data_IF_912820474544
#
_entry.id   IF_912820474544
#
_cell.length_a   1.000
_cell.length_b   1.000
_cell.length_c   1.000
_cell.angle_alpha   90.00
_cell.angle_beta   90.00
_cell.angle_gamma   90.00
#
_symmetry.space_group_name_H-M   'P 1'
#
loop_
_entity.id
_entity.type
_entity.pdbx_description
1 polymer ?
#
# COMPACT_ATOMS: atom_id res chain seq x y z
N UNK A 1 54.50 6.97 5.26
CA UNK A 1 55.09 8.05 5.41
C UNK A 1 54.85 8.71 3.88
N UNK A 2 54.16 9.75 4.03
CA UNK A 2 53.60 10.44 2.43
C UNK A 2 54.91 10.71 2.04
N UNK A 3 55.20 11.24 0.92
CA UNK A 3 55.79 11.55 -0.34
C UNK A 3 56.09 12.87 -0.20
N UNK A 4 56.95 13.75 0.26
CA UNK A 4 56.91 15.20 0.23
C UNK A 4 57.33 16.05 -1.34
N UNK A 5 56.15 15.83 -1.93
CA UNK A 5 55.88 16.79 -3.65
C UNK A 5 57.05 17.89 -3.77
N UNK A 6 57.22 19.01 -2.34
CA UNK A 6 58.38 19.72 -2.55
C UNK A 6 59.79 19.52 -2.88
N UNK A 7 60.13 18.63 -2.70
CA UNK A 7 61.93 18.52 -3.49
C UNK A 7 61.46 18.33 -5.29
N UNK A 8 60.48 18.10 -5.96
CA UNK A 8 60.27 17.81 -7.27
C UNK A 8 60.56 19.13 -7.89
N UNK A 9 60.37 20.69 -6.93
CA UNK A 9 60.15 21.57 -7.76
C UNK A 9 61.65 22.77 -7.70
N UNK A 10 62.70 21.85 -6.81
CA UNK A 10 63.83 22.68 -6.36
C UNK A 10 65.14 22.31 -7.11
N UNK A 11 65.16 21.21 -8.01
CA UNK A 11 65.87 20.19 -8.88
C UNK A 11 65.91 20.74 -9.98
N UNK A 12 65.19 22.24 -10.60
CA UNK A 12 65.47 22.73 -11.77
C UNK A 12 66.01 23.97 -11.95
N UNK A 13 66.91 24.36 -11.18
CA UNK A 13 67.70 25.73 -11.38
C UNK A 13 69.02 26.10 -10.61
N UNK A 14 70.41 25.24 -11.22
CA UNK A 14 71.17 25.93 -10.89
C UNK A 14 72.30 24.80 -11.82
N UNK A 15 72.70 25.22 -12.91
CA UNK A 15 74.18 25.02 -13.47
C UNK A 15 74.16 25.51 -14.59
N UNK A 16 74.72 26.13 -15.67
CA UNK A 16 76.29 26.80 -15.62
C UNK A 16 76.55 27.46 -16.00
N UNK A 17 77.28 28.36 -16.26
CA UNK A 17 78.03 29.51 -17.12
C UNK A 17 79.12 29.00 -18.00
N UNK A 18 78.79 29.19 -19.13
CA UNK A 18 79.62 29.25 -20.32
C UNK A 18 79.21 30.47 -21.48
N UNK A 19 80.73 31.40 -21.23
CA UNK A 19 80.80 32.47 -22.30
C UNK A 19 80.97 31.69 -23.70
N UNK A 20 80.00 32.65 -24.85
CA UNK A 20 80.36 31.98 -25.98
C UNK A 20 79.93 32.78 -27.11
N UNK A 21 80.07 33.72 -27.91
CA UNK A 21 80.41 34.48 -28.76
C UNK A 21 79.07 34.90 -29.59
N UNK A 22 78.50 35.80 -30.04
CA UNK A 22 77.38 36.44 -30.60
C UNK A 22 77.19 35.93 -31.49
N UNK A 23 75.83 35.47 -32.08
CA UNK A 23 75.15 35.66 -33.49
C UNK A 23 73.98 35.96 -33.45
N UNK A 24 73.93 37.70 -33.47
CA UNK A 24 72.27 38.05 -33.68
C UNK A 24 71.57 37.32 -34.42
N UNK A 25 71.29 36.47 -33.88
CA UNK A 25 69.83 36.33 -35.19
C UNK A 25 68.46 37.31 -34.93
N UNK A 26 68.82 38.37 -35.79
CA UNK A 26 67.48 39.61 -35.80
C UNK A 26 66.25 37.94 -35.94
N UNK A 27 65.65 37.44 -35.32
CA UNK A 27 63.84 37.26 -35.96
C UNK A 27 63.20 38.11 -36.58
N UNK A 28 63.83 38.45 -37.55
CA UNK A 28 62.58 39.72 -37.84
C UNK A 28 61.29 39.14 -38.46
N UNK A 29 60.67 39.46 -37.23
CA UNK A 29 58.91 39.00 -37.28
C UNK A 29 58.65 39.94 -38.49
N UNK A 30 58.03 39.50 -39.65
CA UNK A 30 57.10 40.34 -40.62
C UNK A 30 56.01 40.33 -40.12
N UNK A 31 55.83 41.27 -39.03
CA UNK A 31 54.14 41.53 -38.97
C UNK A 31 53.30 41.83 -40.34
N UNK A 32 52.28 40.50 -40.44
CA UNK A 32 51.76 40.88 -41.73
C UNK A 32 51.38 42.15 -41.28
N UNK A 33 51.05 42.39 -42.82
CA UNK A 33 50.87 43.98 -43.05
C UNK A 33 49.26 43.72 -42.70
N UNK A 34 48.71 44.12 -41.38
CA UNK A 34 47.32 44.49 -41.41
C UNK A 34 47.09 45.78 -42.21
N UNK A 35 45.62 45.47 -42.95
CA UNK A 35 45.12 46.41 -43.76
C UNK A 35 45.04 47.78 -42.84
N UNK A 36 45.37 49.24 -43.47
CA UNK A 36 44.97 50.25 -42.69
C UNK A 36 44.08 50.88 -42.17
N UNK A 37 43.30 50.10 -41.20
CA UNK A 37 42.51 50.12 -40.48
C UNK A 37 41.73 51.51 -39.75
N UNK A 38 42.51 52.82 -40.15
CA UNK A 38 42.30 54.35 -39.58
C UNK A 38 41.12 54.66 -40.02
N UNK A 39 40.66 54.22 -41.11
CA UNK A 39 39.26 54.51 -41.34
C UNK A 39 38.31 53.62 -41.29
N UNK A 40 38.49 52.96 -40.59
CA UNK A 40 37.58 51.61 -39.91
C UNK A 40 37.54 51.45 -38.44
N UNK A 41 38.48 52.39 -37.53
CA UNK A 41 38.52 52.80 -36.21
C UNK A 41 37.12 52.90 -35.78
N UNK A 42 36.11 53.50 -36.15
CA UNK A 42 35.17 54.31 -36.18
C UNK A 42 34.10 53.04 -35.83
N UNK A 43 34.38 52.47 -37.13
CA UNK A 43 33.04 51.12 -37.37
C UNK A 43 33.56 49.62 -36.22
N UNK A 44 35.06 49.97 -36.22
CA UNK A 44 35.28 48.67 -35.22
C UNK A 44 34.86 49.20 -33.67
N UNK A 45 35.07 50.30 -33.31
CA UNK A 45 34.46 50.60 -31.82
C UNK A 45 33.07 50.70 -31.58
N UNK A 46 32.37 50.84 -32.86
CA UNK A 46 30.91 50.86 -32.75
C UNK A 46 30.18 48.90 -32.46
N UNK A 47 30.80 48.04 -33.85
CA UNK A 47 30.90 46.97 -33.44
C UNK A 47 31.17 46.49 -31.91
N UNK A 48 32.52 46.83 -31.13
CA UNK A 48 33.15 46.31 -30.08
C UNK A 48 31.63 46.79 -29.01
N UNK A 49 31.47 48.28 -28.85
CA UNK A 49 30.14 48.78 -28.28
C UNK A 49 29.20 47.65 -28.61
N UNK A 50 28.54 47.07 -29.23
CA UNK A 50 27.24 46.41 -29.97
C UNK A 50 27.61 44.99 -29.39
N UNK A 51 28.67 44.64 -29.33
CA UNK A 51 28.97 43.17 -28.87
C UNK A 51 29.40 43.58 -27.34
N UNK A 52 29.44 44.28 -26.58
CA UNK A 52 29.67 44.63 -25.13
C UNK A 52 28.16 44.94 -24.55
N UNK A 53 27.38 45.65 -25.23
CA UNK A 53 26.19 45.83 -24.98
C UNK A 53 25.19 43.88 -25.07
N UNK A 54 25.55 43.10 -26.27
CA UNK A 54 24.94 42.19 -26.58
C UNK A 54 25.27 41.37 -24.95
N UNK A 55 26.69 41.28 -24.76
CA UNK A 55 27.23 40.70 -23.74
C UNK A 55 25.90 40.38 -22.85
N UNK A 56 26.34 42.00 -22.27
CA UNK A 56 25.55 42.70 -20.78
C UNK A 56 23.96 42.52 -20.91
N UNK A 57 23.42 42.37 -21.91
CA UNK A 57 22.08 42.24 -21.90
C UNK A 57 21.64 40.98 -21.94
N UNK A 58 22.68 40.02 -22.29
CA UNK A 58 22.20 38.37 -22.29
C UNK A 58 21.07 38.11 -23.21
N UNK A 59 21.07 38.52 -24.57
CA UNK A 59 19.77 38.40 -25.22
C UNK A 59 19.33 36.60 -25.67
N UNK A 60 19.32 35.82 -24.50
CA UNK A 60 19.16 34.40 -25.03
C UNK A 60 19.08 34.11 -23.68
N UNK A 61 17.87 33.01 -23.39
CA UNK A 61 17.81 31.92 -22.27
C UNK A 61 17.81 30.71 -22.50
N UNK A 62 18.19 29.61 -21.41
CA UNK A 62 18.30 28.20 -21.69
C UNK A 62 17.30 27.62 -21.06
N UNK A 63 16.60 27.00 -21.53
CA UNK A 63 14.99 26.49 -21.03
C UNK A 63 15.27 24.94 -21.22
N UNK A 64 15.26 24.65 -19.63
CA UNK A 64 15.62 23.37 -19.24
C UNK A 64 14.50 22.32 -19.64
N UNK A 65 14.85 20.81 -19.78
CA UNK A 65 13.66 19.72 -20.14
C UNK A 65 13.03 19.73 -18.62
N UNK A 66 11.61 20.10 -18.46
CA UNK A 66 10.49 19.74 -17.74
C UNK A 66 9.83 21.35 -17.34
N UNK A 67 10.72 22.79 -18.23
CA UNK A 67 10.51 23.70 -17.82
C UNK A 67 10.03 24.11 -18.84
N UNK A 68 8.89 25.76 -19.08
CA UNK A 68 8.26 26.22 -20.22
C UNK A 68 8.65 27.82 -20.05
N UNK A 69 9.24 28.04 -20.58
CA UNK A 69 9.84 29.45 -20.62
C UNK A 69 8.06 30.32 -21.30
N UNK A 70 7.46 31.60 -20.71
CA UNK A 70 6.48 32.41 -21.29
C UNK A 70 7.49 33.68 -21.63
N UNK A 71 6.55 33.91 -22.75
CA UNK A 71 7.48 35.31 -23.69
C UNK A 71 6.38 36.24 -22.83
N UNK A 72 7.28 37.33 -22.75
CA UNK A 72 6.34 38.79 -22.48
C UNK A 72 6.64 39.80 -22.97
N UNK A 73 6.12 40.40 -24.13
CA UNK A 73 6.24 41.24 -24.80
C UNK A 73 5.58 42.98 -24.23
N UNK A 74 6.46 43.82 -23.67
CA UNK A 74 6.03 45.01 -23.10
C UNK A 74 4.70 44.87 -21.95
N UNK A 75 4.61 43.66 -21.23
CA UNK A 75 3.99 43.12 -20.12
C UNK A 75 2.81 42.45 -21.03
N UNK A 76 2.78 41.97 -21.88
CA UNK A 76 1.67 40.72 -22.58
C UNK A 76 2.67 40.05 -22.43
N UNK A 77 1.77 38.74 -21.95
CA UNK A 77 2.08 37.27 -22.48
C UNK A 77 1.62 36.70 -23.97
N UNK A 78 2.61 36.02 -24.25
CA UNK A 78 2.61 35.76 -25.53
C UNK A 78 1.47 34.36 -25.16
N UNK A 79 0.50 33.76 -26.40
CA UNK A 79 -0.12 32.57 -25.97
C UNK A 79 0.73 31.04 -26.31
N UNK A 80 2.06 31.39 -27.18
CA UNK A 80 2.33 30.17 -27.10
C UNK A 80 3.99 29.86 -26.31
N UNK A 81 3.77 29.07 -25.43
CA UNK A 81 4.93 28.74 -24.79
C UNK A 81 6.20 27.79 -25.17
N UNK A 82 7.10 28.38 -24.78
CA UNK A 82 8.70 28.03 -25.09
C UNK A 82 9.06 27.03 -24.84
N UNK A 83 9.20 26.19 -25.39
CA UNK A 83 9.61 24.70 -25.16
C UNK A 83 11.15 24.64 -24.50
N UNK A 84 11.71 23.60 -24.01
CA UNK A 84 13.31 23.27 -23.88
C UNK A 84 14.21 23.33 -25.24
N UNK A 85 15.09 24.34 -24.80
CA UNK A 85 16.07 24.86 -25.72
C UNK A 85 16.97 26.53 -25.54
N UNK A 86 17.34 26.12 -26.18
CA UNK A 86 17.76 27.88 -26.61
C UNK A 86 17.12 29.14 -27.26
N UNK A 87 16.46 29.57 -26.47
CA UNK A 87 15.91 30.99 -27.15
C UNK A 87 16.41 32.04 -27.28
N UNK A 88 16.26 33.30 -28.45
CA UNK A 88 16.40 34.45 -28.50
C UNK A 88 15.07 35.29 -28.30
N UNK A 89 15.76 36.07 -27.26
CA UNK A 89 14.76 37.43 -27.06
C UNK A 89 15.73 38.62 -27.07
N UNK A 90 14.46 39.97 -27.15
CA UNK A 90 15.02 41.22 -27.17
C UNK A 90 15.01 41.98 -25.69
N UNK A 91 15.66 42.15 -24.83
CA UNK A 91 15.77 42.23 -23.57
C UNK A 91 15.08 43.63 -23.09
N UNK A 92 15.28 44.13 -24.02
CA UNK A 92 14.50 46.27 -23.85
C UNK A 92 12.72 45.66 -23.78
N UNK A 93 12.30 44.49 -24.75
CA UNK A 93 11.01 44.52 -24.94
C UNK A 93 10.53 43.55 -24.30
N UNK A 94 11.06 42.89 -24.46
CA UNK A 94 10.34 40.69 -24.39
C UNK A 94 11.09 40.43 -22.84
N UNK A 95 10.80 39.96 -22.08
CA UNK A 95 11.28 39.24 -20.84
C UNK A 95 10.58 38.09 -21.34
N UNK A 96 11.40 36.41 -20.58
CA UNK A 96 11.13 35.26 -20.34
C UNK A 96 11.03 34.83 -19.39
N UNK A 97 9.93 34.55 -18.86
CA UNK A 97 9.47 33.49 -17.48
C UNK A 97 9.89 32.04 -17.70
N UNK A 98 10.44 32.11 -16.78
CA UNK A 98 10.41 30.17 -16.79
C UNK A 98 10.10 30.27 -15.99
N UNK A 99 8.50 28.78 -16.11
CA UNK A 99 8.12 27.88 -15.28
C UNK A 99 8.22 26.43 -15.14
N UNK A 100 8.61 26.12 -13.46
CA UNK A 100 8.78 24.40 -13.55
C UNK A 100 7.13 23.81 -14.14
N UNK A 101 7.20 22.82 -14.98
CA UNK A 101 5.95 22.10 -15.28
C UNK A 101 6.36 20.58 -15.13
N UNK A 102 7.47 20.10 -14.46
CA UNK A 102 7.95 18.88 -13.73
C UNK A 102 6.43 18.44 -12.91
N UNK A 103 6.41 17.31 -12.16
CA UNK A 103 5.45 16.62 -11.16
C UNK A 103 6.01 17.50 -9.95
N UNK A 104 4.89 18.19 -9.26
CA UNK A 104 5.24 18.41 -8.19
C UNK A 104 4.21 17.77 -6.79
N UNK A 105 4.46 18.35 -5.59
CA UNK A 105 3.87 17.63 -4.86
C UNK A 105 3.35 18.24 -3.63
N UNK A 106 2.20 18.55 -3.44
CA UNK A 106 1.85 19.99 -1.51
C UNK A 106 1.57 18.50 -0.97
N UNK A 107 2.13 18.34 0.30
CA UNK A 107 1.40 17.80 1.02
C UNK A 107 1.20 18.40 2.56
N UNK A 108 -0.06 18.17 2.81
CA UNK A 108 -0.52 18.39 3.84
C UNK A 108 -0.38 17.54 5.22
N UNK A 109 0.61 17.58 5.88
CA UNK A 109 0.71 16.99 6.99
C UNK A 109 1.06 17.87 8.18
N UNK A 110 1.06 16.90 9.32
CA UNK A 110 1.13 17.98 10.71
C UNK A 110 2.81 18.07 10.69
N UNK A 111 3.01 18.89 11.39
CA UNK A 111 4.34 19.65 11.15
C UNK A 111 5.47 19.31 12.12
N UNK A 112 5.14 18.06 12.78
CA UNK A 112 7.05 17.95 13.55
C UNK A 112 7.79 17.69 12.46
N UNK A 113 7.09 17.08 11.26
CA UNK A 113 8.30 16.43 10.43
C UNK A 113 8.97 17.84 9.55
N UNK A 114 8.70 18.82 9.51
CA UNK A 114 9.01 20.28 8.54
C UNK A 114 10.23 20.78 9.33
N UNK A 115 10.96 20.19 10.22
CA UNK A 115 12.26 20.84 11.08
C UNK A 115 13.26 20.13 10.26
N UNK A 116 12.63 18.47 9.54
CA UNK A 116 14.51 17.79 8.81
C UNK A 116 15.19 19.13 7.90
N UNK A 117 16.22 19.03 7.54
CA UNK A 117 17.23 19.86 7.21
C UNK A 117 16.88 19.92 5.75
N UNK A 118 16.18 18.94 5.01
CA UNK A 118 16.03 18.57 3.60
C UNK A 118 14.81 19.30 3.24
N UNK A 119 14.14 20.30 4.00
CA UNK A 119 13.37 20.99 3.67
C UNK A 119 13.33 22.73 3.51
N UNK A 120 14.71 22.87 3.51
CA UNK A 120 15.28 24.08 3.07
C UNK A 120 16.45 24.07 2.05
N UNK A 121 16.79 23.04 1.48
CA UNK A 121 17.54 23.08 0.09
C UNK A 121 17.24 22.19 -0.86
N UNK A 122 16.23 21.49 -0.80
CA UNK A 122 16.03 20.84 -2.14
C UNK A 122 14.74 21.08 -2.83
N UNK A 123 14.77 22.16 -3.25
CA UNK A 123 13.48 22.80 -4.06
C UNK A 123 12.64 21.75 -5.11
N UNK A 124 13.18 20.86 -5.01
CA UNK A 124 12.65 19.54 -6.33
C UNK A 124 11.09 19.26 -5.77
N UNK A 125 10.21 20.75 -6.32
CA UNK A 125 8.85 20.36 -6.21
C UNK A 125 7.90 19.90 -5.42
N UNK A 126 8.56 19.98 -3.98
CA UNK A 126 7.76 19.56 -2.79
C UNK A 126 7.71 20.66 -2.00
N UNK A 127 5.96 21.04 -1.87
CA UNK A 127 5.21 22.04 -1.40
C UNK A 127 4.92 21.41 0.33
N UNK A 128 5.57 21.68 1.75
CA UNK A 128 4.60 21.39 2.88
C UNK A 128 3.54 22.31 3.04
N UNK A 129 2.64 21.92 3.41
CA UNK A 129 1.62 22.77 4.40
C UNK A 129 1.08 22.15 5.33
N UNK A 130 0.23 22.89 6.66
CA UNK A 130 -0.28 21.84 7.52
C UNK A 130 -1.64 21.25 6.84
N UNK A 131 -1.55 20.20 8.07
CA UNK A 131 -2.51 19.78 8.02
C UNK A 131 -4.26 19.94 8.12
N UNK A 132 -5.14 19.42 7.02
CA UNK A 132 -6.15 19.94 6.87
C UNK A 132 -7.36 19.89 8.09
N UNK A 133 -7.65 21.03 9.09
CA UNK A 133 -8.34 21.04 9.72
C UNK A 133 -10.15 21.15 9.19
N UNK A 134 -10.75 20.18 9.82
CA UNK A 134 -12.38 20.10 8.73
C UNK A 134 -13.39 19.47 10.22
N UNK A 135 -14.47 19.99 9.97
CA UNK A 135 -15.17 19.36 11.35
C UNK A 135 -16.34 18.05 10.21
N UNK A 136 -16.43 17.01 11.36
CA UNK A 136 -17.20 16.22 10.93
C UNK A 136 -18.80 16.44 10.94
N UNK A 137 -19.37 15.19 10.37
CA UNK A 137 -21.10 16.14 10.77
C UNK A 137 -21.82 16.48 11.76
N UNK A 138 -21.00 16.05 12.50
CA UNK A 138 -21.19 16.14 14.33
C UNK A 138 -20.76 16.87 14.70
N UNK A 139 -19.62 18.38 13.92
CA UNK A 139 -19.09 19.25 14.26
C UNK A 139 -17.79 18.87 14.95
N UNK A 140 -17.42 17.91 15.31
CA UNK A 140 -15.73 17.60 15.73
C UNK A 140 -14.71 17.58 14.93
N UNK A 141 -13.93 18.47 15.63
CA UNK A 141 -12.80 18.62 14.54
C UNK A 141 -11.95 17.22 14.13
N UNK A 142 -11.50 17.40 13.04
CA UNK A 142 -10.80 16.19 12.64
C UNK A 142 -9.91 16.69 11.75
N UNK A 143 -8.55 16.57 11.84
CA UNK A 143 -7.29 16.99 11.13
C UNK A 143 -6.95 15.83 9.69
N UNK A 144 -6.96 16.13 8.70
CA UNK A 144 -6.46 15.37 7.52
C UNK A 144 -5.55 15.41 6.77
N UNK A 145 -4.65 14.43 7.03
CA UNK A 145 -3.14 14.64 6.13
C UNK A 145 -3.38 13.90 4.62
N UNK A 146 -2.99 14.90 3.60
CA UNK A 146 -3.41 14.03 2.89
C UNK A 146 -2.24 15.03 1.51
N UNK A 147 -1.56 14.26 0.34
CA UNK A 147 -1.07 14.38 -0.59
C UNK A 147 -1.31 14.87 -1.84
N UNK A 148 -1.09 15.50 -2.85
CA UNK A 148 -1.76 16.13 -4.26
C UNK A 148 -0.71 15.98 -4.72
N UNK A 149 -0.44 15.18 -5.58
CA UNK A 149 0.24 14.97 -6.89
C UNK A 149 -0.55 15.68 -8.15
N UNK A 150 0.43 16.83 -8.74
CA UNK A 150 -0.05 17.32 -10.27
C UNK A 150 0.82 17.64 -10.90
N UNK A 151 0.79 17.84 -12.57
CA UNK A 151 1.66 18.93 -13.29
C UNK A 151 1.00 19.96 -13.57
N UNK A 152 1.97 20.74 -13.83
CA UNK A 152 1.13 22.10 -15.02
C UNK A 152 1.22 21.66 -16.60
N UNK A 153 0.16 21.36 -16.81
CA UNK A 153 -0.26 21.82 -18.30
C UNK A 153 1.13 22.16 -19.08
N UNK A 154 2.25 22.31 -20.54
CA UNK A 154 2.90 23.23 -21.00
C UNK A 154 2.35 23.65 -21.56
N UNK A 155 1.23 23.22 -22.14
CA UNK A 155 0.34 23.71 -23.46
C UNK A 155 -0.15 25.69 -23.22
N UNK A 156 -0.73 25.27 -21.84
CA UNK A 156 -1.54 26.12 -21.21
C UNK A 156 -0.77 27.41 -20.06
N UNK A 157 0.25 26.88 -19.65
CA UNK A 157 1.18 27.70 -19.01
C UNK A 157 0.81 29.62 -19.18
N UNK A 158 0.43 30.12 -20.18
CA UNK A 158 0.84 31.09 -20.58
C UNK A 158 -0.25 32.01 -20.09
N UNK A 159 -1.50 31.14 -20.30
CA UNK A 159 -2.75 31.26 -20.27
C UNK A 159 -3.22 31.28 -18.55
N UNK A 160 -2.67 30.35 -17.95
CA UNK A 160 -2.42 30.08 -16.24
C UNK A 160 -1.80 30.56 -15.28
N UNK A 161 -0.78 31.31 -16.07
CA UNK A 161 0.12 32.58 -15.25
C UNK A 161 -0.23 33.82 -15.32
N UNK A 162 -0.91 34.19 -16.47
CA UNK A 162 -1.67 35.50 -16.70
C UNK A 162 -3.01 35.14 -16.15
N UNK A 163 -3.59 34.00 -16.13
CA UNK A 163 -5.10 34.65 -15.08
C UNK A 163 -4.96 34.66 -13.61
N UNK A 164 -3.87 33.54 -13.03
CA UNK A 164 -3.49 33.10 -11.68
C UNK A 164 -2.64 33.77 -11.22
N UNK A 165 -1.37 34.13 -12.13
CA UNK A 165 -0.24 34.59 -11.63
C UNK A 165 0.99 33.51 -11.28
N UNK A 166 1.93 33.61 -10.78
CA UNK A 166 3.14 33.22 -10.37
C UNK A 166 2.51 31.74 -9.40
N UNK A 167 1.58 32.74 -8.17
CA UNK A 167 0.98 32.27 -6.72
C UNK A 167 -0.22 30.93 -7.39
N UNK A 168 0.13 30.30 -8.56
CA UNK A 168 -1.53 29.71 -9.26
C UNK A 168 -1.79 28.67 -7.75
N UNK A 169 -0.89 27.74 -8.29
CA UNK A 169 -1.05 26.50 -7.01
C UNK A 169 -1.79 27.46 -5.76
N UNK A 170 -1.51 28.25 -4.67
CA UNK A 170 -2.03 28.89 -3.76
C UNK A 170 -3.30 29.17 -3.94
N UNK A 171 -3.75 29.77 -5.04
CA UNK A 171 -5.43 30.59 -5.73
C UNK A 171 -5.91 29.36 -6.29
N UNK A 172 -5.56 28.50 -6.93
CA UNK A 172 -5.90 27.19 -7.97
C UNK A 172 -6.19 26.01 -6.73
N UNK A 173 -5.25 25.37 -6.75
CA UNK A 173 -5.03 23.95 -6.48
C UNK A 173 -5.51 24.13 -4.52
N UNK A 174 -5.13 24.48 -3.88
CA UNK A 174 -5.32 25.07 -2.25
C UNK A 174 -7.12 25.01 -1.71
N UNK A 175 -7.35 25.94 -2.54
CA UNK A 175 -9.03 26.18 -1.89
C UNK A 175 -9.76 24.99 -2.28
N UNK A 176 -9.60 24.69 -3.45
CA UNK A 176 -10.08 23.09 -4.34
C UNK A 176 -9.96 22.28 -3.31
N UNK A 177 -8.83 21.76 -3.09
CA UNK A 177 -8.41 20.72 -2.07
C UNK A 177 -9.13 21.10 -0.74
N UNK A 178 -9.38 22.15 0.15
CA UNK A 178 -9.54 22.35 1.33
C UNK A 178 -11.64 22.08 0.77
N UNK A 179 -11.48 22.73 -0.26
CA UNK A 179 -13.92 22.88 -0.13
C UNK A 179 -13.75 21.13 -0.57
N UNK A 180 -13.23 20.39 -0.77
CA UNK A 180 -13.65 18.99 -1.37
C UNK A 180 -13.59 18.03 -0.35
N UNK A 181 -12.21 18.12 0.30
CA UNK A 181 -12.02 17.38 1.92
C UNK A 181 -12.58 17.91 2.74
N UNK A 182 -13.14 19.05 3.25
CA UNK A 182 -14.24 19.93 3.88
C UNK A 182 -15.78 19.43 3.11
N UNK A 183 -15.98 19.39 2.52
CA UNK A 183 -17.10 18.79 1.74
C UNK A 183 -17.58 17.19 2.11
N UNK A 184 -16.27 16.19 1.91
CA UNK A 184 -16.50 14.88 1.97
C UNK A 184 -16.45 14.68 3.40
N UNK A 185 -15.71 14.82 4.13
CA UNK A 185 -15.33 14.67 5.78
C UNK A 185 -16.88 15.21 6.34
N UNK A 186 -17.29 16.42 6.16
CA UNK A 186 -18.51 16.57 6.37
C UNK A 186 -19.86 16.10 6.34
N UNK A 187 -19.83 14.79 5.42
CA UNK A 187 -20.97 13.81 5.85
C UNK A 187 -20.60 12.60 6.60
N UNK A 188 -19.63 12.32 6.91
CA UNK A 188 -19.05 11.31 7.52
C UNK A 188 -19.32 11.76 9.28
N UNK A 189 -19.47 10.67 9.97
CA UNK A 189 -19.18 11.22 11.58
C UNK A 189 -17.53 10.54 11.61
N UNK A 190 -16.76 10.83 12.79
CA UNK A 190 -15.59 10.86 13.39
C UNK A 190 -15.33 9.29 13.52
N UNK A 191 -16.25 8.48 14.05
CA UNK A 191 -16.83 6.79 13.99
C UNK A 191 -16.55 6.05 12.36
N UNK A 192 -16.77 6.31 11.56
CA UNK A 192 -17.01 6.27 10.23
C UNK A 192 -15.69 6.32 9.39
N UNK A 193 -14.96 7.77 9.72
CA UNK A 193 -13.66 7.34 8.90
C UNK A 193 -12.32 6.89 8.70
N UNK A 194 -12.41 6.31 10.18
CA UNK A 194 -11.53 5.14 9.54
C UNK A 194 -12.04 3.96 8.55
N UNK A 195 -13.64 3.25 9.18
CA UNK A 195 -13.68 2.28 8.28
C UNK A 195 -13.95 2.31 6.78
N UNK A 196 -14.28 3.51 6.45
CA UNK A 196 -14.90 4.26 5.07
C UNK A 196 -13.92 4.83 4.54
N UNK A 197 -12.51 4.86 5.13
CA UNK A 197 -10.77 5.29 4.61
C UNK A 197 -11.05 5.35 2.88
N UNK A 198 -10.96 4.33 2.79
CA UNK A 198 -11.12 4.01 1.04
C UNK A 198 -11.94 4.67 0.25
N UNK A 199 -13.42 4.73 0.67
CA UNK A 199 -14.48 5.25 -0.47
C UNK A 199 -14.14 6.85 0.14
N UNK A 200 -13.97 7.90 1.02
CA UNK A 200 -13.24 8.69 1.39
C UNK A 200 -11.99 9.06 0.37
N UNK A 201 -11.36 8.52 0.55
CA UNK A 201 -10.31 8.50 -0.59
C UNK A 201 -10.49 8.50 -1.57
N UNK A 202 -11.41 7.83 -2.07
CA UNK A 202 -12.26 8.01 -3.77
C UNK A 202 -12.62 9.05 -3.76
N UNK A 203 -13.72 9.60 -2.98
CA UNK A 203 -14.36 10.55 -3.21
C UNK A 203 -13.96 12.16 -3.03
N UNK A 204 -12.69 12.04 -2.20
CA UNK A 204 -11.48 13.07 -2.23
C UNK A 204 -11.19 13.31 -3.68
N UNK A 205 -10.35 12.09 -4.15
CA UNK A 205 -9.61 12.17 -5.68
C UNK A 205 -10.74 12.78 -6.51
N UNK A 206 -11.70 11.94 -6.67
CA UNK A 206 -12.51 11.90 -7.43
C UNK A 206 -13.39 13.98 -7.35
N UNK A 207 -13.40 14.02 -6.68
CA UNK A 207 -13.92 15.66 -6.32
C UNK A 207 -12.93 16.60 -6.61
N UNK A 208 -11.59 16.18 -6.27
CA UNK A 208 -10.61 16.90 -6.41
C UNK A 208 -10.33 17.40 -8.25
N UNK A 209 -10.29 16.46 -8.47
CA UNK A 209 -9.98 15.82 -10.01
C UNK A 209 -11.26 16.45 -10.82
N UNK A 210 -12.58 16.43 -10.52
CA UNK A 210 -13.50 17.29 -11.09
C UNK A 210 -13.58 18.83 -11.15
N UNK A 211 -12.94 18.91 -10.11
CA UNK A 211 -12.73 20.69 -10.15
C UNK A 211 -11.94 21.20 -10.46
N UNK A 212 -10.56 20.35 -10.59
CA UNK A 212 -9.28 21.12 -11.23
C UNK A 212 -9.63 20.61 -12.76
N UNK A 213 -9.84 19.47 -13.25
CA UNK A 213 -9.54 19.06 -14.74
C UNK A 213 -11.28 19.75 -15.46
N UNK A 214 -11.71 20.04 -14.48
CA UNK A 214 -12.95 20.76 -15.17
C UNK A 214 -12.98 22.46 -15.46
N UNK A 215 -11.83 22.97 -15.12
CA UNK A 215 -11.59 24.33 -15.32
C UNK A 215 -11.03 24.80 -16.55
N UNK A 216 -11.24 25.75 -16.76
CA UNK A 216 -11.13 26.18 -18.52
C UNK A 216 -9.56 25.46 -18.86
N UNK A 217 -9.40 25.72 -20.23
CA UNK A 217 -8.25 25.23 -20.48
C UNK A 217 -7.33 24.38 -19.78
N UNK A 218 -8.15 23.19 -18.99
CA UNK A 218 -7.42 22.02 -18.13
C UNK A 218 -6.02 22.69 -17.85
N UNK A 219 -5.58 23.81 -17.02
CA UNK A 219 -4.32 24.05 -16.72
C UNK A 219 -3.22 23.16 -16.19
N UNK A 220 -4.24 22.30 -15.11
CA UNK A 220 -3.10 21.00 -14.18
C UNK A 220 -3.72 20.04 -14.96
N UNK A 221 -2.67 18.73 -14.85
CA UNK A 221 -3.06 17.42 -14.83
C UNK A 221 -3.01 16.85 -13.18
N UNK A 222 -4.31 15.92 -12.79
CA UNK A 222 -3.66 15.64 -11.50
C UNK A 222 -3.41 14.36 -11.44
N UNK A 223 -2.42 14.14 -10.97
CA UNK A 223 -1.81 12.90 -10.93
C UNK A 223 -1.81 11.41 -10.02
N UNK A 224 -2.19 12.43 -8.70
CA UNK A 224 -2.60 11.29 -7.53
C UNK A 224 -2.68 12.27 -6.44
N UNK A 225 -4.17 11.85 -5.90
CA UNK A 225 -4.44 12.12 -4.70
C UNK A 225 -4.46 11.38 -3.83
N UNK A 226 -4.12 11.40 -2.77
CA UNK A 226 -3.55 10.48 -1.58
C UNK A 226 -3.80 10.59 -0.02
N UNK A 227 -5.33 10.26 0.54
CA UNK A 227 -5.22 10.22 1.91
C UNK A 227 -4.40 9.71 2.81
N UNK A 228 -3.70 10.35 3.48
CA UNK A 228 -2.24 9.59 4.52
C UNK A 228 -3.18 9.56 6.03
N UNK A 229 -3.23 10.06 6.30
CA UNK A 229 -3.85 10.07 8.32
C UNK A 229 -4.76 10.43 8.25
N UNK A 230 -6.02 9.97 9.38
CA UNK A 230 -7.31 10.74 9.41
C UNK A 230 -6.70 11.00 11.21
N UNK A 231 -6.35 12.14 11.70
CA UNK A 231 -5.78 12.08 13.00
C UNK A 231 -6.98 12.96 13.92
N UNK A 232 -7.78 11.97 14.88
CA UNK A 232 -8.95 12.28 15.49
C UNK A 232 -8.42 13.06 17.00
N UNK A 233 -9.41 13.67 17.78
CA UNK A 233 -8.98 14.00 18.97
C UNK A 233 -8.59 12.63 20.03
N UNK A 234 -8.27 12.68 20.57
CA UNK A 234 -7.66 12.20 21.97
C UNK A 234 -9.06 11.30 22.41
N UNK A 235 -10.28 12.24 23.06
CA UNK A 235 -11.20 12.01 23.27
C UNK A 235 -12.06 11.16 22.70
N UNK A 236 -12.00 11.53 21.26
CA UNK A 236 -12.75 10.91 20.45
C UNK A 236 -12.11 9.39 20.05
N UNK A 237 -10.83 9.59 20.12
CA UNK A 237 -10.40 8.02 19.56
C UNK A 237 -10.41 7.36 20.87
N UNK A 238 -10.52 7.53 21.95
CA UNK A 238 -11.01 6.64 23.63
C UNK A 238 -12.03 6.18 23.29
N UNK A 239 -12.99 7.38 23.13
CA UNK A 239 -14.92 6.61 22.99
C UNK A 239 -14.73 5.96 21.59
N UNK A 240 -14.15 6.04 20.71
CA UNK A 240 -14.32 4.79 19.47
C UNK A 240 -13.80 3.28 19.76
N UNK A 241 -12.86 4.01 20.54
CA UNK A 241 -11.77 2.25 21.27
C UNK A 241 -13.11 1.31 21.95
N UNK A 242 -13.33 2.40 23.15
CA UNK A 242 -14.26 1.73 24.01
C UNK A 242 -16.10 1.12 23.57
N UNK A 243 -15.94 1.98 22.27
CA UNK A 243 -17.19 1.20 21.71
C UNK A 243 -16.83 -0.36 20.79
N UNK A 244 -15.54 0.04 20.26
CA UNK A 244 -15.25 -1.18 19.29
C UNK A 244 -14.70 -2.19 20.40
N UNK A 245 -14.32 -2.37 21.85
CA UNK A 245 -14.03 -3.46 22.85
C UNK A 245 -15.23 -3.61 22.65
N UNK A 246 -16.57 -2.64 23.39
CA UNK A 246 -17.81 -3.02 24.13
C UNK A 246 -18.41 -3.89 22.88
N UNK A 247 -18.88 -3.49 21.40
CA UNK A 247 -18.58 -4.57 20.30
C UNK A 247 -18.03 -5.96 20.20
N UNK A 248 -16.60 -5.96 20.36
CA UNK A 248 -15.97 -7.40 20.32
C UNK A 248 -16.97 -8.18 21.03
N UNK A 249 -17.15 -7.48 22.65
CA UNK A 249 -17.51 -8.56 23.38
C UNK A 249 -19.01 -8.96 23.35
N UNK A 250 -19.33 -8.14 22.93
CA UNK A 250 -20.47 -8.25 22.44
C UNK A 250 -21.28 -9.68 21.38
N UNK A 251 -20.31 -9.62 20.43
CA UNK A 251 -19.96 -10.08 19.40
C UNK A 251 -19.72 -11.68 19.85
N UNK A 252 -18.43 -11.66 20.72
CA UNK A 252 -17.93 -13.16 21.66
C UNK A 252 -18.77 -13.55 22.26
N UNK A 253 -19.48 -13.16 23.10
CA UNK A 253 -20.58 -13.80 23.54
C UNK A 253 -21.76 -14.11 23.10
N UNK A 254 -22.02 -13.39 21.94
CA UNK A 254 -22.74 -14.31 21.02
C UNK A 254 -22.60 -15.58 20.37
N UNK A 255 -21.24 -15.43 19.69
CA UNK A 255 -20.34 -16.75 19.17
C UNK A 255 -20.29 -17.82 20.82
N UNK A 256 -20.38 -17.42 22.09
CA UNK A 256 -20.29 -18.53 23.08
C UNK A 256 -21.26 -18.93 23.33
N UNK A 257 -22.36 -18.41 23.22
CA UNK A 257 -23.62 -18.70 23.46
C UNK A 257 -24.17 -19.59 21.90
N UNK A 258 -23.62 -19.19 20.87
CA UNK A 258 -24.04 -20.21 20.00
C UNK A 258 -23.48 -21.67 19.86
N UNK A 259 -22.18 -20.99 20.49
CA UNK A 259 -21.05 -22.86 20.67
C UNK A 259 -21.68 -23.45 21.77
N UNK A 260 -22.01 -22.80 22.91
CA UNK A 260 -23.00 -23.40 23.73
C UNK A 260 -24.28 -24.37 23.24
N UNK A 261 -25.16 -23.42 22.36
CA UNK A 261 -26.16 -24.28 21.91
C UNK A 261 -25.74 -25.69 20.93
N UNK A 262 -24.77 -25.41 20.15
CA UNK A 262 -23.88 -26.23 19.60
C UNK A 262 -23.80 -27.53 20.18
N UNK A 263 -23.00 -27.24 21.42
CA UNK A 263 -22.42 -28.22 22.07
C UNK A 263 -23.76 -29.35 23.15
N UNK A 264 -24.86 -28.12 23.02
CA UNK A 264 -25.85 -28.76 23.81
C UNK A 264 -26.72 -29.55 22.86
N UNK A 265 -26.82 -29.36 22.10
CA UNK A 265 -27.61 -29.85 20.33
C UNK A 265 -26.65 -31.27 20.21
N UNK A 266 -25.55 -31.04 20.26
CA UNK A 266 -24.43 -32.36 19.71
C UNK A 266 -24.73 -33.51 20.61
N UNK A 267 -24.47 -33.12 22.43
CA UNK A 267 -24.75 -33.69 23.17
C UNK A 267 -26.12 -34.59 23.62
N UNK A 268 -27.43 -33.78 22.99
CA UNK A 268 -28.91 -34.07 23.18
C UNK A 268 -28.52 -35.19 22.08
N UNK A 269 -27.88 -34.96 20.46
CA UNK A 269 -28.07 -36.05 19.28
C UNK A 269 -27.53 -37.53 19.86
N UNK A 270 -26.48 -37.01 20.27
CA UNK A 270 -25.12 -38.22 20.98
C UNK A 270 -25.97 -38.96 22.25
N UNK A 271 -26.75 -38.57 22.90
CA UNK A 271 -27.30 -39.26 24.12
C UNK A 271 -28.10 -40.40 23.33
N UNK A 272 -29.04 -39.53 22.57
CA UNK A 272 -30.19 -39.83 21.79
C UNK A 272 -30.07 -41.16 20.96
N UNK A 273 -28.74 -41.36 20.15
CA UNK A 273 -27.89 -42.10 19.77
C UNK A 273 -27.30 -42.91 20.50
N UNK A 274 -26.81 -43.01 21.22
CA UNK A 274 -26.54 -44.14 22.37
C UNK A 274 -27.83 -45.01 22.61
N UNK A 275 -29.57 -44.17 23.17
CA UNK A 275 -30.37 -44.79 23.23
C UNK A 275 -30.74 -45.54 21.96
N UNK A 276 -31.16 -44.98 20.93
CA UNK A 276 -31.47 -45.87 19.98
C UNK A 276 -30.75 -47.26 19.82
N UNK A 277 -28.83 -47.28 19.84
CA UNK A 277 -28.47 -48.29 19.71
C UNK A 277 -28.20 -49.30 21.04
N UNK A 278 -28.76 -48.93 21.77
CA UNK A 278 -28.84 -49.91 23.26
C UNK A 278 -30.14 -50.27 22.97
N UNK A 279 -31.36 -49.75 22.32
CA UNK A 279 -32.50 -50.35 22.12
C UNK A 279 -32.52 -51.45 20.90
N UNK A 280 -31.53 -51.32 19.73
CA UNK A 280 -31.37 -51.90 18.63
C UNK A 280 -31.15 -53.14 19.12
N UNK A 281 -29.66 -53.05 19.71
CA UNK A 281 -29.77 -54.28 20.18
C UNK A 281 -30.03 -55.25 21.23
N UNK A 282 -30.74 -54.75 22.43
CA UNK A 282 -31.65 -54.98 22.99
C UNK A 282 -32.65 -55.79 21.91
N UNK A 283 -33.33 -55.10 20.94
CA UNK A 283 -34.40 -56.04 19.93
C UNK A 283 -33.33 -56.91 19.35
N UNK A 284 -32.55 -57.36 19.01
CA UNK A 284 -31.11 -57.75 18.15
C UNK A 284 -31.38 -59.20 18.97
N UNK A 285 -30.75 -58.98 20.48
CA UNK A 285 -30.54 -59.89 21.24
C UNK A 285 -32.07 -60.76 21.81
N UNK A 286 -33.34 -60.38 21.68
CA UNK A 286 -34.34 -60.37 21.94
C UNK A 286 -34.63 -61.77 20.89
N UNK A 287 -34.55 -60.55 19.28
CA UNK A 287 -35.15 -61.70 17.78
C UNK A 287 -33.65 -63.06 17.98
N UNK A 288 -32.98 -62.68 18.43
CA UNK A 288 -31.67 -63.49 18.08
C UNK A 288 -32.02 -64.92 19.42
N UNK A 289 -32.41 -64.49 20.37
CA UNK A 289 -33.09 -65.36 21.27
C UNK A 289 -34.54 -66.40 21.11
N UNK A 290 -35.17 -65.60 20.16
CA UNK A 290 -36.19 -66.30 19.49
C UNK A 290 -35.74 -66.84 18.55
N UNK A 291 -35.42 -66.36 17.69
CA UNK A 291 -35.04 -67.56 16.61
C UNK A 291 -34.23 -68.73 17.09
N UNK A 292 -33.80 -68.58 17.95
CA UNK A 292 -33.17 -69.81 18.85
C UNK A 292 -33.92 -70.71 19.22
N UNK A 293 -34.84 -70.17 20.24
CA UNK A 293 -36.19 -70.99 20.76
C UNK A 293 -36.98 -71.90 19.66
N UNK A 294 -37.03 -70.96 18.35
CA UNK A 294 -38.00 -71.42 17.46
C UNK A 294 -37.47 -72.48 16.91
N UNK A 295 -35.83 -72.61 16.56
CA UNK A 295 -35.12 -73.49 15.76
C UNK A 295 -35.17 -75.06 16.68
N UNK A 296 -34.53 -74.46 18.02
CA UNK A 296 -34.41 -75.45 18.88
C UNK A 296 -36.30 -76.26 18.93
N UNK A 297 -37.13 -75.81 18.86
CA UNK A 297 -38.94 -76.24 19.00
C UNK A 297 -38.76 -76.66 18.36
N UNK A 298 -38.60 -76.47 16.82
CA UNK A 298 -38.90 -77.06 15.58
C UNK A 298 -37.70 -78.03 15.43
N UNK A 299 -36.81 -78.68 15.60
CA UNK A 299 -35.38 -79.37 15.81
C UNK A 299 -36.57 -80.47 17.04
N UNK A 300 -36.63 -80.24 18.04
CA UNK A 300 -37.34 -80.90 18.79
C UNK A 300 -38.63 -81.89 18.86
N UNK A 301 -39.19 -81.02 17.87
CA UNK A 301 -40.69 -81.31 16.74
C UNK A 301 -39.80 -82.50 15.94
N UNK A 302 -39.09 -82.50 15.07
CA UNK A 302 -38.57 -83.44 14.30
C UNK A 302 -37.56 -84.26 14.65
N UNK A 303 -37.33 -84.11 15.78
CA UNK A 303 -36.85 -85.52 16.65
C UNK A 303 -37.81 -85.89 17.12
N UNK A 304 -38.77 -85.49 17.85
CA UNK A 304 -40.07 -85.87 18.55
C UNK A 304 -40.49 -86.80 17.35
N UNK A 305 -40.63 -86.73 16.06
CA UNK A 305 -41.57 -87.25 15.04
C UNK A 305 -40.72 -88.63 14.73
N UNK A 306 -39.44 -88.73 14.64
CA UNK A 306 -38.52 -89.41 14.11
C UNK A 306 -38.15 -90.02 15.44
N UNK A 307 -39.01 -90.63 16.83
CA UNK A 307 -39.00 -91.10 17.65
C UNK A 307 -39.11 -92.10 17.77
N UNK A 308 -38.42 -93.79 17.64
CA UNK A 308 -38.64 -94.88 17.27
C UNK A 308 -38.22 -95.45 18.51
N UNK A 309 -38.68 -96.08 19.34
CA UNK A 309 -37.96 -97.32 20.97
C UNK A 309 -37.04 -97.41 20.45
N UNK A 310 -36.26 -97.47 19.53
CA UNK A 310 -34.77 -97.77 19.42
C UNK A 310 -34.13 -97.01 19.41
N UNK A 311 -34.25 -95.62 18.92
CA UNK A 311 -33.68 -94.48 18.77
C UNK A 311 -33.56 -93.64 20.31
N UNK A 312 -34.51 -94.02 21.38
CA UNK A 312 -34.96 -93.45 22.52
C UNK A 312 -33.47 -94.45 23.76
N UNK A 313 -33.46 -95.80 23.38
CA UNK A 313 -32.58 -96.43 23.91
C UNK A 313 -31.21 -96.30 23.84
N UNK A 314 -30.78 -96.14 21.96
CA UNK A 314 -29.67 -95.01 21.65
C UNK A 314 -29.32 -93.92 22.42
N UNK A 315 -30.16 -93.01 22.76
CA UNK A 315 -29.92 -91.77 23.08
C UNK A 315 -29.60 -92.49 24.25
N UNK A 316 -30.47 -92.83 25.52
CA UNK A 316 -30.11 -92.82 26.75
C UNK A 316 -28.71 -94.09 26.99
N UNK A 317 -28.40 -94.75 26.03
CA UNK A 317 -26.84 -95.10 25.72
C UNK A 317 -25.80 -93.91 26.15
N UNK A 318 -26.20 -93.33 25.01
CA UNK A 318 -25.32 -92.37 24.58
C UNK A 318 -25.06 -91.05 25.50
N UNK A 319 -26.18 -90.34 26.13
CA UNK A 319 -26.07 -90.14 27.40
C UNK A 319 -25.64 -90.12 28.68
N UNK A 320 -25.62 -91.85 28.95
CA UNK A 320 -25.04 -92.18 30.13
C UNK A 320 -23.56 -92.67 29.90
N UNK A 321 -23.41 -92.43 28.65
CA UNK A 321 -22.20 -92.84 27.89
C UNK A 321 -21.38 -91.27 28.25
N UNK A 322 -21.84 -90.03 27.84
CA UNK A 322 -21.72 -89.01 27.98
C UNK A 322 -21.08 -88.66 29.37
N UNK A 323 -22.09 -88.76 30.62
CA UNK A 323 -22.33 -88.97 32.06
C UNK A 323 -21.23 -89.73 32.21
N UNK A 324 -20.84 -90.77 32.17
CA UNK A 324 -19.96 -91.47 32.54
C UNK A 324 -18.46 -91.20 32.47
N UNK A 325 -17.94 -90.37 31.08
CA UNK A 325 -17.18 -89.96 30.56
C UNK A 325 -16.30 -88.32 31.60
N UNK A 326 -17.74 -87.73 31.74
CA UNK A 326 -18.13 -86.58 32.48
C UNK A 326 -17.78 -86.97 34.18
N UNK A 327 -17.73 -87.89 34.71
CA UNK A 327 -17.50 -88.36 35.77
C UNK A 327 -16.26 -89.38 35.76
N UNK A 328 -15.71 -89.75 34.61
CA UNK A 328 -14.17 -89.58 34.79
C UNK A 328 -13.44 -88.92 34.06
N UNK A 329 -13.77 -87.69 34.03
CA UNK A 329 -13.07 -86.22 33.54
C UNK A 329 -12.82 -85.81 35.14
N UNK A 330 -13.85 -85.88 36.17
CA UNK A 330 -14.20 -85.36 37.30
C UNK A 330 -13.61 -86.02 38.49
N UNK A 331 -12.45 -85.55 38.82
CA UNK A 331 -11.86 -86.35 39.80
C UNK A 331 -12.41 -86.42 41.76
N UNK A 332 -13.30 -85.50 41.57
CA UNK A 332 -14.02 -85.02 43.06
C UNK A 332 -15.32 -84.94 43.04
N UNK A 333 -15.82 -86.13 42.06
CA UNK A 333 -17.43 -86.49 41.99
C UNK A 333 -17.59 -87.18 43.27
N UNK A 334 -18.18 -87.13 44.22
CA UNK A 334 -19.00 -88.14 44.97
C UNK A 334 -19.94 -88.36 44.82
N UNK A 335 -20.41 -89.44 44.00
CA UNK A 335 -21.50 -90.55 43.82
C UNK A 335 -22.22 -91.06 45.21
N UNK A 336 -23.16 -90.54 45.89
CA UNK A 336 -23.71 -91.26 46.87
C UNK A 336 -25.01 -91.92 45.95
N UNK A 337 -25.03 -93.63 45.78
CA UNK A 337 -25.72 -94.24 45.75
C UNK A 337 -26.65 -94.68 47.10
N UNK A 338 -27.66 -93.49 47.21
CA UNK A 338 -29.32 -94.24 48.28
C UNK A 338 -29.47 -95.54 47.63
N UNK A 339 -29.46 -96.86 48.29
CA UNK A 339 -30.17 -97.61 47.68
C UNK A 339 -31.79 -97.62 47.56
N UNK A 340 -32.35 -97.45 46.81
CA UNK A 340 -33.86 -96.88 45.69
C UNK A 340 -34.43 -98.21 46.76
N UNK A 341 -35.69 -98.21 47.25
CA UNK A 341 -36.65 -99.63 47.26
C UNK A 341 -37.65 -98.95 46.27
#
# INVERSE_FOLDING_TARGET
MPADLNDYFNKRGSNGGGNGGGENRNFNFKTPNLPNFSKFSGLLYVIIGIIAVLIIAKPFVTIQSGEVGIKANLGKFDKDPLGAGLHFFLPFIQQVFVVDTRVRIINYTNTEDMNSALAKGASGGIIKKNSLSVLDSRNLPVSIDITVQYKLNEDTVPNTIAQWGFAWEDKMIDPVVKDVVRSVIGNYTAEELPTKRDEIAKLIDDGIRKNIEGLQNKPVDLRAVQLREIILPAKVKEQIERVQIAKQEAERTKYEVERANQEALKKAALAKGNADAVKIEAQGKADAVKIEADAQAYANKEIAKSLDNNLLTLKQIETQAKFTEALRENNDAQIFLTPGG
#
